data_IF_434727623009
#
_entry.id   IF_434727623009
#
_cell.length_a   1.000
_cell.length_b   1.000
_cell.length_c   1.000
_cell.angle_alpha   90.00
_cell.angle_beta   90.00
_cell.angle_gamma   90.00
#
_symmetry.space_group_name_H-M   'P 1'
#
loop_
_entity.id
_entity.type
_entity.pdbx_description
1 polymer ?
#
# COMPACT_ATOMS: atom_id res chain seq x y z
N UNK A 1 12.10 -19.25 -17.18
CA UNK A 1 11.55 -18.19 -16.36
C UNK A 1 10.09 -19.06 -16.20
N UNK A 2 9.50 -17.96 -15.17
CA UNK A 2 8.24 -18.31 -14.34
C UNK A 2 7.36 -16.76 -14.58
N UNK A 3 6.26 -16.86 -14.50
CA UNK A 3 4.95 -16.10 -14.57
C UNK A 3 3.77 -16.52 -14.20
N UNK A 4 3.40 -15.83 -13.19
CA UNK A 4 1.72 -15.51 -12.73
C UNK A 4 1.53 -14.68 -13.07
N UNK A 5 0.14 -14.94 -13.43
CA UNK A 5 -0.99 -14.76 -14.22
C UNK A 5 -1.86 -14.29 -13.19
N UNK A 6 -2.12 -12.37 -13.71
CA UNK A 6 -2.43 -11.75 -12.45
C UNK A 6 -3.94 -12.09 -12.41
N UNK A 7 -4.74 -11.62 -11.10
CA UNK A 7 -6.10 -11.62 -10.95
C UNK A 7 -7.07 -10.95 -11.96
N UNK A 8 -6.24 -9.43 -11.81
CA UNK A 8 -7.54 -8.70 -12.61
C UNK A 8 -6.36 -8.70 -14.15
N UNK A 9 -6.87 -7.75 -14.95
CA UNK A 9 -6.74 -7.98 -16.01
C UNK A 9 -5.46 -6.75 -16.26
N UNK A 10 -5.28 -5.41 -15.06
CA UNK A 10 -4.25 -4.40 -15.24
C UNK A 10 -3.62 -4.47 -13.95
N UNK A 11 -2.06 -4.11 -13.90
CA UNK A 11 -1.63 -4.11 -12.92
C UNK A 11 -0.38 -2.87 -12.85
N UNK A 12 -0.71 -2.13 -11.73
CA UNK A 12 -0.17 -1.05 -11.48
C UNK A 12 0.85 -0.70 -10.67
N UNK A 13 1.45 -1.81 -9.95
CA UNK A 13 2.96 -1.81 -9.11
C UNK A 13 3.07 -2.81 -8.68
N UNK A 14 4.11 -3.44 -8.33
CA UNK A 14 4.42 -4.91 -7.91
C UNK A 14 5.61 -4.31 -6.84
N UNK A 15 5.68 -5.36 -5.45
CA UNK A 15 6.82 -5.33 -4.34
C UNK A 15 6.91 -6.72 -4.20
N UNK A 16 7.91 -6.78 -3.92
CA UNK A 16 8.39 -7.79 -3.02
C UNK A 16 7.93 -7.26 -1.05
N UNK A 17 7.70 -7.85 -0.44
CA UNK A 17 7.68 -7.77 0.94
C UNK A 17 8.86 -7.69 1.29
N UNK A 18 9.58 -7.56 2.15
CA UNK A 18 10.70 -7.62 3.01
C UNK A 18 10.83 -8.81 3.42
N UNK A 19 10.25 -8.84 4.28
CA UNK A 19 10.69 -9.88 5.29
C UNK A 19 9.66 -11.23 5.05
N UNK A 20 8.72 -11.62 4.32
CA UNK A 20 7.46 -12.14 4.07
C UNK A 20 7.93 -13.05 2.80
N UNK A 21 8.74 -12.61 2.01
CA UNK A 21 8.98 -13.51 0.39
C UNK A 21 7.74 -13.24 -0.20
N UNK A 22 6.46 -12.42 -0.25
CA UNK A 22 5.60 -12.41 -1.14
C UNK A 22 5.62 -11.34 -1.71
N UNK A 23 4.86 -11.56 -3.19
CA UNK A 23 4.91 -10.83 -4.20
C UNK A 23 3.24 -10.10 -4.15
N UNK A 24 3.22 -8.52 -3.51
CA UNK A 24 2.13 -7.73 -3.62
C UNK A 24 2.04 -7.17 -4.85
N UNK A 25 0.52 -6.87 -5.08
CA UNK A 25 0.71 -6.19 -6.88
C UNK A 25 -0.60 -5.51 -6.41
N UNK A 26 -0.79 -4.18 -6.26
CA UNK A 26 -1.60 -2.96 -7.24
C UNK A 26 -2.33 -2.71 -8.35
N UNK A 27 -3.47 -3.00 -8.42
CA UNK A 27 -4.68 -3.32 -9.39
C UNK A 27 -5.22 -2.36 -10.03
N UNK A 28 -5.99 -2.20 -11.27
CA UNK A 28 -7.10 -0.98 -11.65
C UNK A 28 -8.13 -0.99 -10.72
N UNK A 29 -8.61 -2.57 -10.40
CA UNK A 29 -9.75 -2.58 -9.87
C UNK A 29 -10.07 -2.14 -7.86
N UNK A 30 -8.56 -1.62 -7.61
CA UNK A 30 -8.08 -1.27 -5.99
C UNK A 30 -8.35 -1.80 -5.43
N UNK A 31 -7.84 -3.52 -5.64
CA UNK A 31 -7.29 -3.98 -5.18
C UNK A 31 -5.69 -4.65 -5.05
N UNK A 32 -5.19 -5.04 -4.13
CA UNK A 32 -4.59 -5.35 -3.32
C UNK A 32 -4.26 -7.30 -3.33
N UNK A 33 -3.50 -7.76 -4.36
CA UNK A 33 -3.53 -9.50 -4.37
C UNK A 33 -1.55 -9.38 -4.09
N UNK A 34 -1.45 -10.82 -3.19
CA UNK A 34 -0.72 -10.95 -2.56
C UNK A 34 -0.37 -12.51 -3.09
N UNK A 35 0.87 -12.68 -3.30
CA UNK A 35 1.14 -14.12 -4.15
C UNK A 35 2.43 -15.04 -3.30
N UNK A 36 2.12 -15.45 -2.86
CA UNK A 36 3.76 -17.08 -2.61
C UNK A 36 4.62 -16.97 -3.76
N UNK A 37 5.90 -16.13 -3.26
CA UNK A 37 6.62 -15.98 -4.41
C UNK A 37 7.56 -17.89 -4.93
N UNK A 38 7.01 -18.72 -3.72
CA UNK A 38 7.62 -19.88 -4.13
C UNK A 38 6.80 -20.93 -5.32
N UNK A 39 5.07 -21.04 -4.28
CA UNK A 39 4.39 -21.73 -5.18
C UNK A 39 3.64 -21.28 -6.26
N UNK A 40 3.82 -19.36 -5.89
CA UNK A 40 3.45 -18.67 -7.18
C UNK A 40 1.65 -18.99 -7.08
N UNK A 41 0.92 -19.53 -5.70
CA UNK A 41 -0.06 -19.11 -5.19
C UNK A 41 -1.16 -17.81 -5.03
N UNK A 42 -2.20 -17.76 -5.51
CA UNK A 42 -3.26 -16.23 -5.06
C UNK A 42 -3.05 -16.67 -3.70
N UNK A 43 -2.76 -15.76 -2.56
CA UNK A 43 -2.51 -16.09 -0.98
C UNK A 43 -3.68 -14.90 -0.64
N UNK A 44 -3.91 -13.82 -0.94
CA UNK A 44 -5.15 -13.00 -0.67
C UNK A 44 -5.48 -11.96 -1.93
N UNK A 45 -6.52 -11.60 -2.10
CA UNK A 45 -6.82 -9.97 -2.82
C UNK A 45 -7.95 -10.16 -2.36
N UNK A 46 -7.73 -8.52 -1.53
CA UNK A 46 -8.30 -7.35 -1.11
C UNK A 46 -8.90 -6.53 -1.88
N UNK A 47 -10.27 -6.19 -1.28
CA UNK A 47 -10.30 -4.97 -2.34
C UNK A 47 -10.24 -3.06 -1.30
N UNK A 48 -9.81 -2.50 -1.90
CA UNK A 48 -9.06 -1.62 -0.61
C UNK A 48 -9.89 -0.31 -1.31
N UNK A 49 -9.81 0.18 -2.48
CA UNK A 49 -10.31 1.44 -2.62
C UNK A 49 -11.30 1.22 -4.21
N UNK A 50 -12.52 2.04 -4.42
CA UNK A 50 -13.65 2.09 -5.54
C UNK A 50 -12.96 2.08 -6.93
N UNK A 51 -11.74 2.99 -6.79
CA UNK A 51 -10.78 3.25 -7.56
C UNK A 51 -9.44 2.67 -7.70
N UNK A 52 -8.44 2.87 -8.87
CA UNK A 52 -7.55 2.02 -8.85
C UNK A 52 -6.43 2.29 -7.75
N UNK A 53 -5.60 1.11 -7.44
CA UNK A 53 -4.78 1.26 -6.62
C UNK A 53 -3.37 1.76 -7.33
N UNK A 54 -2.81 2.70 -7.28
CA UNK A 54 -2.12 3.06 -7.97
C UNK A 54 -0.17 2.65 -7.36
N UNK A 55 -0.34 2.88 -6.36
CA UNK A 55 1.14 2.34 -5.65
C UNK A 55 1.53 1.79 -4.58
N UNK A 56 2.10 1.53 -3.97
CA UNK A 56 1.81 0.34 -2.58
C UNK A 56 3.78 0.86 -1.92
N UNK A 57 3.84 0.44 -1.24
CA UNK A 57 5.27 0.38 -0.39
C UNK A 57 4.73 -0.38 1.46
N UNK A 58 6.02 -1.39 1.34
CA UNK A 58 6.40 -1.97 2.47
C UNK A 58 7.38 -0.62 3.20
N UNK A 59 6.57 -1.03 4.74
CA UNK A 59 8.06 -0.19 5.66
C UNK A 59 9.45 -1.37 5.76
N UNK A 60 10.55 -1.03 5.78
CA UNK A 60 11.75 -1.41 6.28
C UNK A 60 11.76 -2.81 6.88
N UNK A 61 10.97 -2.90 8.10
CA UNK A 61 10.71 -3.74 8.93
C UNK A 61 9.77 -4.68 8.53
N UNK A 62 8.90 -4.38 7.13
CA UNK A 62 8.23 -5.20 6.32
C UNK A 62 6.72 -4.76 7.45
N UNK A 63 6.26 -4.41 8.55
CA UNK A 63 4.90 -4.70 9.30
C UNK A 63 4.01 -3.73 8.64
N UNK A 64 4.26 -2.47 7.75
CA UNK A 64 3.58 -1.35 7.64
C UNK A 64 3.20 -1.68 5.88
N UNK A 65 1.93 -1.65 5.28
CA UNK A 65 1.97 -1.08 4.28
C UNK A 65 1.25 -0.13 3.79
N UNK A 66 1.77 0.51 3.22
CA UNK A 66 0.80 1.89 2.63
C UNK A 66 0.50 1.16 1.04
N UNK A 67 -0.57 2.11 0.83
CA UNK A 67 -1.70 1.63 -0.57
C UNK A 67 -1.58 2.94 -1.31
N UNK A 68 -1.30 3.74 -2.18
CA UNK A 68 -2.18 5.10 -2.92
C UNK A 68 -3.05 4.75 -3.76
N UNK A 69 -4.29 5.77 -3.71
CA UNK A 69 -5.07 5.60 -5.44
C UNK A 69 -5.00 6.88 -6.49
N UNK A 70 -5.85 6.64 -7.26
CA UNK A 70 -6.00 7.28 -8.44
C UNK A 70 -6.40 8.36 -7.72
N UNK A 71 -7.01 8.51 -6.71
CA UNK A 71 -8.11 9.99 -6.80
C UNK A 71 -7.86 10.44 -5.21
N UNK A 72 -6.23 10.50 -4.78
CA UNK A 72 -5.60 11.26 -3.84
C UNK A 72 -5.61 10.47 -2.29
N UNK A 73 -6.40 8.83 -2.32
CA UNK A 73 -6.29 8.43 -1.15
C UNK A 73 -5.26 7.60 -0.79
N UNK A 74 -4.97 7.48 0.38
CA UNK A 74 -3.64 6.52 0.91
C UNK A 74 -4.32 5.94 2.12
N UNK A 75 -3.82 4.73 2.06
CA UNK A 75 -4.81 3.94 3.73
C UNK A 75 -3.37 2.95 3.54
N UNK A 76 -3.10 3.19 5.30
CA UNK A 76 -1.87 2.01 6.00
C UNK A 76 -2.24 1.79 6.32
N UNK A 77 -1.38 -0.36 6.75
CA UNK A 77 -2.45 -1.20 7.41
C UNK A 77 -0.60 -1.40 8.17
N UNK A 78 -0.99 -2.64 9.26
CA UNK A 78 -0.22 -2.92 9.96
C UNK A 78 -0.44 -4.89 9.05
N UNK A 79 0.32 -5.05 8.41
CA UNK A 79 0.09 -6.33 7.93
C UNK A 79 -0.69 -7.42 8.96
N UNK A 80 -0.80 -7.30 10.11
CA UNK A 80 -1.52 -8.39 10.82
C UNK A 80 -2.72 -8.43 10.87
N UNK A 81 -3.45 -7.21 10.54
CA UNK A 81 -4.99 -6.60 10.29
C UNK A 81 -5.47 -6.49 8.83
N UNK A 82 -6.37 -6.79 8.84
CA UNK A 82 -7.47 -6.46 7.45
C UNK A 82 -7.84 -4.68 7.32
N UNK A 83 -7.58 -3.85 8.53
CA UNK A 83 -7.96 -2.94 8.21
C UNK A 83 -7.11 -1.64 8.72
N UNK A 84 -7.26 -0.60 7.44
CA UNK A 84 -6.14 0.33 7.94
C UNK A 84 -6.52 1.10 9.61
N UNK A 85 -4.79 2.01 9.81
CA UNK A 85 -4.92 2.24 10.98
C UNK A 85 -5.11 3.56 10.61
N UNK A 86 -4.72 4.16 9.66
CA UNK A 86 -4.20 5.28 8.91
C UNK A 86 -5.11 5.70 7.60
N UNK A 87 -5.74 6.77 7.19
CA UNK A 87 -6.15 6.96 6.24
C UNK A 87 -5.83 8.35 6.31
N UNK A 88 -4.92 8.77 4.60
CA UNK A 88 -4.82 10.17 4.76
C UNK A 88 -5.39 10.35 3.00
N UNK A 89 -5.98 12.11 2.79
CA UNK A 89 -6.48 12.21 1.62
C UNK A 89 -5.77 13.72 0.96
N UNK A 90 -5.01 13.55 -0.31
CA UNK A 90 -4.77 14.25 -0.76
C UNK A 90 -5.54 15.32 -1.17
N UNK A 91 -5.41 16.63 -1.20
CA UNK A 91 -6.25 17.93 -0.93
C UNK A 91 -7.29 18.17 -2.59
N UNK A 92 -6.16 17.52 -3.69
CA UNK A 92 -6.67 17.86 -4.96
C UNK A 92 -7.37 16.70 -5.82
N UNK A 93 -7.37 15.50 -4.94
CA UNK A 93 -8.20 14.55 -5.96
C UNK A 93 -7.35 13.83 -6.94
N UNK A 94 -5.97 13.61 -6.92
CA UNK A 94 -5.11 13.40 -8.32
C UNK A 94 -4.54 12.30 -7.73
N UNK A 95 -3.93 11.46 -9.03
CA UNK A 95 -3.27 10.05 -8.50
C UNK A 95 -2.16 10.17 -7.56
N UNK A 96 -1.72 9.61 -6.55
CA UNK A 96 -0.79 8.99 -5.73
C UNK A 96 0.36 8.95 -6.42
N UNK A 97 1.60 10.02 -6.50
CA UNK A 97 2.55 9.18 -7.20
C UNK A 97 3.80 8.67 -6.61
N UNK A 98 3.67 8.91 -5.58
CA UNK A 98 4.84 8.25 -4.33
C UNK A 98 4.73 8.09 -3.23
N UNK A 99 5.41 7.06 -2.77
CA UNK A 99 4.80 6.75 -1.31
C UNK A 99 6.41 6.33 -0.91
N UNK A 100 7.12 6.65 -0.03
CA UNK A 100 8.34 5.85 1.03
C UNK A 100 8.11 6.26 2.35
N UNK A 101 8.77 5.29 3.11
CA UNK A 101 9.25 5.03 4.71
C UNK A 101 10.13 5.94 4.74
N UNK A 102 10.71 6.24 5.92
CA UNK A 102 11.50 6.93 6.14
C UNK A 102 11.70 7.34 7.80
N UNK A 103 12.45 6.41 8.03
CA UNK A 103 12.07 6.37 9.79
C UNK A 103 10.72 5.82 10.72
N UNK A 104 10.55 6.73 11.29
CA UNK A 104 8.96 6.66 12.36
C UNK A 104 7.73 7.55 10.78
N UNK A 105 8.04 7.93 9.92
CA UNK A 105 7.23 8.79 9.13
C UNK A 105 6.89 8.17 7.62
N UNK A 106 5.82 8.36 7.02
CA UNK A 106 5.60 8.21 5.92
C UNK A 106 5.67 9.46 4.74
N UNK A 107 6.01 9.44 3.68
CA UNK A 107 5.53 10.41 2.80
C UNK A 107 5.34 10.25 1.94
N UNK A 108 3.96 10.99 1.23
CA UNK A 108 3.29 10.35 0.34
C UNK A 108 3.49 11.75 -0.61
N UNK A 109 3.19 11.55 -2.11
CA UNK A 109 3.04 13.01 -3.02
C UNK A 109 2.36 12.34 -3.91
N UNK A 110 1.14 13.44 -5.05
CA UNK A 110 0.67 13.56 -5.86
C UNK A 110 1.22 14.31 -6.83
N UNK A 111 0.63 14.94 -8.05
CA UNK A 111 1.61 15.93 -8.78
C UNK A 111 1.80 17.56 -8.01
N UNK A 112 0.69 17.71 -7.11
CA UNK A 112 1.03 19.14 -6.59
C UNK A 112 1.51 19.09 -5.05
N UNK A 113 1.16 18.18 -3.91
CA UNK A 113 1.48 18.18 -2.90
C UNK A 113 2.08 17.01 -2.33
N UNK A 114 2.82 17.04 -1.29
CA UNK A 114 3.28 16.27 -0.56
C UNK A 114 3.05 16.41 0.92
N UNK A 115 2.60 15.07 1.55
CA UNK A 115 2.24 14.91 2.94
C UNK A 115 3.25 13.92 3.53
N UNK A 116 3.67 14.47 5.11
CA UNK A 116 4.62 14.11 5.96
C UNK A 116 3.69 13.59 7.01
N UNK A 117 3.87 12.00 7.47
CA UNK A 117 2.96 12.14 8.55
C UNK A 117 3.61 10.87 9.11
N UNK A 118 3.43 10.69 10.92
CA UNK A 118 4.23 9.81 11.50
C UNK A 118 3.26 8.56 11.80
N UNK A 119 3.77 7.46 11.53
CA UNK A 119 3.20 6.27 11.34
C UNK A 119 3.99 5.15 12.15
N UNK A 120 4.16 5.45 13.40
CA UNK A 120 4.80 4.59 14.61
C UNK A 120 3.85 3.69 15.06
N UNK A 121 3.45 2.55 14.60
CA UNK A 121 2.58 1.83 15.55
C UNK A 121 3.21 1.20 16.81
N UNK A 122 1.46 0.99 17.47
CA UNK A 122 1.87 0.48 18.99
C UNK A 122 2.16 1.96 19.93
N UNK A 123 2.76 3.18 19.35
CA UNK A 123 2.63 4.13 20.46
C UNK A 123 1.78 5.47 20.13
N UNK A 124 0.50 5.41 19.27
CA UNK A 124 -0.72 6.03 19.28
C UNK A 124 -1.42 5.87 20.19
N UNK A 125 -1.13 7.79 21.20
CA UNK A 125 -2.24 7.14 21.89
C UNK A 125 -2.94 8.57 21.26
N UNK A 126 -4.86 9.07 21.95
CA UNK A 126 -5.48 10.15 21.52
C UNK A 126 -4.41 11.21 21.44
N UNK A 127 -3.71 11.01 22.74
CA UNK A 127 -2.84 12.86 23.16
C UNK A 127 -1.90 12.85 21.79
N UNK A 128 -1.53 11.53 20.93
CA UNK A 128 -0.17 11.80 19.90
C UNK A 128 -1.32 11.79 18.59
N UNK A 129 -2.48 12.29 18.43
CA UNK A 129 -2.91 12.40 17.09
C UNK A 129 -3.03 13.36 16.42
#
# INVERSE_FOLDING_TARGET
MASIPAHCSELNKVVLAPVHQMLTVANINGEIECYDSRSRDCLQCVKIFDSEARDLRFSDDGMQLAVGSDNGLVKVFDIRSNRPFLELEHVYETPITSIKFSGDHLLTSDRRTVKIVNVKVGLFSPSDA
#
